data_IF_386385735000
#
_entry.id   IF_386385735000
#
_cell.length_a   1.000
_cell.length_b   1.000
_cell.length_c   1.000
_cell.angle_alpha   90.00
_cell.angle_beta   90.00
_cell.angle_gamma   90.00
#
_symmetry.space_group_name_H-M   'P 1'
#
loop_
_entity.id
_entity.type
_entity.pdbx_description
1 polymer ?
#
# COMPACT_ATOMS: atom_id res chain seq x y z
N UNK A 1 17.26 -13.68 -2.44
CA UNK A 1 16.81 -12.77 -1.47
C UNK A 1 15.44 -13.06 -0.44
N UNK A 2 15.70 -12.88 1.15
CA UNK A 2 14.71 -12.78 1.91
C UNK A 2 14.48 -11.92 2.31
N UNK A 3 13.11 -11.19 2.20
CA UNK A 3 12.69 -10.13 2.84
C UNK A 3 12.05 -10.42 4.08
N UNK A 4 12.35 -10.12 5.13
CA UNK A 4 11.92 -10.29 6.20
C UNK A 4 10.06 -9.77 6.73
N UNK A 5 9.60 -9.52 5.14
CA UNK A 5 8.18 -8.44 5.43
C UNK A 5 6.99 -9.54 4.67
N UNK A 6 6.07 -9.32 5.52
CA UNK A 6 5.20 -10.53 4.68
C UNK A 6 4.17 -10.11 4.05
N UNK A 7 4.02 -9.96 3.01
CA UNK A 7 3.30 -9.22 2.08
C UNK A 7 2.81 -7.82 2.59
N UNK A 8 1.84 -6.99 1.62
CA UNK A 8 0.92 -5.95 1.78
C UNK A 8 -0.09 -6.83 2.83
N UNK A 9 -0.94 -5.63 3.33
CA UNK A 9 -1.72 -5.57 4.55
C UNK A 9 -2.47 -4.20 4.18
N UNK A 10 -3.68 -4.31 4.58
CA UNK A 10 -4.57 -3.41 4.67
C UNK A 10 -4.89 -2.83 6.05
N UNK A 11 -4.98 -1.36 6.01
CA UNK A 11 -5.06 -0.59 7.67
C UNK A 11 -6.41 -0.75 7.54
N UNK A 12 -7.01 -1.25 8.74
CA UNK A 12 -8.39 -0.30 9.36
C UNK A 12 -8.55 -0.01 10.29
N UNK A 13 -7.46 0.39 11.07
CA UNK A 13 -7.59 1.33 12.15
C UNK A 13 -6.16 1.88 12.71
N UNK A 14 -5.94 3.00 13.31
CA UNK A 14 -4.86 3.15 14.01
C UNK A 14 -5.04 3.83 15.65
N UNK A 15 -4.51 3.18 16.17
CA UNK A 15 -4.93 4.15 17.69
C UNK A 15 -3.75 5.10 17.98
N UNK A 16 -4.20 6.33 18.96
CA UNK A 16 -3.06 6.91 19.15
C UNK A 16 -1.72 6.57 20.02
N UNK A 17 -2.24 4.91 20.67
CA UNK A 17 -0.66 4.22 21.04
C UNK A 17 0.31 3.97 20.39
N UNK A 18 -0.04 3.91 18.94
CA UNK A 18 0.27 3.46 18.24
C UNK A 18 0.68 2.36 17.75
N UNK A 19 -0.83 0.91 18.11
CA UNK A 19 -1.12 -0.41 17.83
C UNK A 19 -2.33 0.24 16.14
N UNK A 20 -2.10 -0.69 15.55
CA UNK A 20 -2.13 -0.92 13.89
C UNK A 20 -2.98 -2.37 13.59
N UNK A 21 -4.14 -1.84 13.42
CA UNK A 21 -5.45 -2.80 13.29
C UNK A 21 -5.29 -3.25 11.86
N UNK A 22 -4.63 -4.40 10.76
CA UNK A 22 -4.43 -4.62 10.03
C UNK A 22 -4.75 -5.99 9.51
N UNK A 23 -5.26 -5.39 8.29
CA UNK A 23 -6.19 -6.99 7.54
C UNK A 23 -5.50 -7.69 6.21
N UNK A 24 -4.81 -9.05 6.47
CA UNK A 24 -4.83 -10.33 5.09
C UNK A 24 -5.37 -10.26 4.47
N UNK A 25 -5.39 -9.99 3.60
CA UNK A 25 -6.55 -10.69 1.99
C UNK A 25 -6.00 -11.87 2.18
N UNK A 26 -4.88 -12.57 1.94
CA UNK A 26 -4.60 -14.04 1.49
C UNK A 26 -5.11 -14.86 2.23
N UNK A 27 -5.09 -14.40 3.78
CA UNK A 27 -5.40 -15.14 5.26
C UNK A 27 -6.96 -14.80 5.23
N UNK A 28 -7.70 -13.67 5.06
CA UNK A 28 -9.06 -13.25 5.28
C UNK A 28 -8.89 -13.24 6.50
N UNK A 29 -7.84 -12.65 7.50
CA UNK A 29 -7.64 -12.00 9.34
C UNK A 29 -7.19 -11.03 8.80
N UNK A 30 -8.05 -10.40 10.22
CA UNK A 30 -7.44 -9.18 10.95
C UNK A 30 -6.92 -9.38 11.97
N UNK A 31 -5.57 -8.78 12.50
CA UNK A 31 -4.87 -8.86 13.83
C UNK A 31 -4.08 -7.30 14.20
N UNK A 32 -4.24 -7.71 15.25
CA UNK A 32 -3.07 -5.76 15.83
C UNK A 32 -1.67 -5.83 15.70
N UNK A 33 -1.00 -4.93 15.05
CA UNK A 33 0.35 -4.81 15.18
C UNK A 33 0.85 -3.82 15.79
N UNK A 34 1.71 -3.70 16.47
CA UNK A 34 2.79 -2.55 16.76
C UNK A 34 3.33 -1.49 15.19
N UNK A 35 3.11 -0.05 15.37
CA UNK A 35 2.88 0.56 14.20
C UNK A 35 4.65 0.42 13.63
N UNK A 36 5.13 0.47 14.58
CA UNK A 36 6.84 0.42 14.42
C UNK A 36 7.28 -0.97 13.53
N UNK A 37 6.11 -1.96 13.22
CA UNK A 37 6.69 -3.22 12.30
C UNK A 37 5.44 -3.53 11.37
N UNK A 38 5.36 -1.98 10.69
CA UNK A 38 4.71 -1.47 9.34
C UNK A 38 5.32 -0.42 8.62
N UNK A 39 5.58 -1.00 6.99
CA UNK A 39 6.06 0.00 6.29
C UNK A 39 5.29 0.16 5.23
N UNK A 40 4.89 1.52 4.44
CA UNK A 40 4.38 1.90 3.75
C UNK A 40 4.53 0.94 2.66
N UNK A 41 3.63 0.16 1.59
CA UNK A 41 3.71 -0.47 0.51
C UNK A 41 3.60 0.67 -0.40
N UNK A 42 4.77 1.07 -0.98
CA UNK A 42 4.58 1.04 -2.53
C UNK A 42 4.52 0.96 -3.83
N UNK A 43 3.70 1.15 -4.49
CA UNK A 43 3.04 0.18 -5.71
C UNK A 43 4.19 0.83 -6.85
N UNK A 44 4.87 -0.60 -7.19
CA UNK A 44 5.51 -0.47 -8.49
C UNK A 44 4.99 0.22 -9.52
N UNK A 45 5.17 1.49 -10.11
CA UNK A 45 4.53 2.11 -11.16
C UNK A 45 4.79 1.32 -12.52
N UNK A 46 3.07 0.83 -12.68
CA UNK A 46 2.99 -0.18 -13.68
C UNK A 46 3.06 0.66 -14.92
N UNK A 47 4.17 0.44 -15.88
CA UNK A 47 4.20 1.29 -17.44
C UNK A 47 3.39 1.07 -18.00
N UNK A 48 2.35 -0.11 -17.79
CA UNK A 48 1.66 -0.65 -18.62
C UNK A 48 0.24 0.30 -17.99
N UNK A 49 -0.19 1.20 -17.39
CA UNK A 49 -1.19 1.68 -17.19
C UNK A 49 -1.50 3.15 -17.45
N UNK A 50 -0.46 4.34 -17.71
CA UNK A 50 -0.51 5.48 -18.52
C UNK A 50 -0.51 6.20 -19.58
N UNK A 51 -1.00 5.11 -21.00
CA UNK A 51 -1.64 5.97 -21.78
C UNK A 51 -2.29 7.61 -21.71
N UNK A 52 -1.44 8.09 -20.81
CA UNK A 52 -1.94 9.30 -20.92
C UNK A 52 -1.89 10.42 -22.33
N UNK A 53 -3.10 10.40 -22.67
CA UNK A 53 -3.50 10.95 -23.91
C UNK A 53 -2.97 12.46 -23.45
N UNK A 54 -1.91 12.92 -24.27
CA UNK A 54 -1.18 13.88 -24.04
C UNK A 54 -2.25 14.73 -25.30
N UNK A 55 -3.06 15.68 -24.99
CA UNK A 55 -4.49 16.54 -25.39
C UNK A 55 -2.91 17.79 -25.73
N UNK A 56 -2.53 17.69 -27.10
CA UNK A 56 -1.50 18.99 -27.41
C UNK A 56 -2.40 20.55 -27.32
N UNK A 57 -1.91 21.21 -26.55
CA UNK A 57 -2.12 22.27 -26.32
C UNK A 57 -2.64 23.02 -27.69
N UNK A 58 -3.73 23.08 -28.15
CA UNK A 58 -4.21 24.51 -29.06
C UNK A 58 -3.72 25.44 -29.24
N UNK A 59 -2.53 25.65 -30.77
CA UNK A 59 -1.90 26.81 -30.72
C UNK A 59 -2.64 27.98 -31.25
N UNK A 60 -2.93 29.01 -30.22
CA UNK A 60 -3.41 30.00 -30.66
C UNK A 60 -2.67 31.18 -31.51
#
# INVERSE_FOLDING_TARGET
MISWWTGPFVIHEVQPNGVVQVFNPTGNQTFKVNGHRLKPFIEPYSTDKEEINLIEPQQL
#
